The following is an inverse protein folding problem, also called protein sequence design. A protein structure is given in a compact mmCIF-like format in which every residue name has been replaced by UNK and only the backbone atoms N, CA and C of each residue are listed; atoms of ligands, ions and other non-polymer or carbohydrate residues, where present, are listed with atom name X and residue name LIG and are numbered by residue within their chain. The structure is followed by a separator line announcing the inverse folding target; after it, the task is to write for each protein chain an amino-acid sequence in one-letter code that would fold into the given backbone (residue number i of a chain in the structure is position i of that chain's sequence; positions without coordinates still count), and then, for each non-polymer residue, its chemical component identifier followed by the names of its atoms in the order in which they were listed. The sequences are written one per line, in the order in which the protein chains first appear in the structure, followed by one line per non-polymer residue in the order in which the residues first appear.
data_IF_802097589082
#
_entry.id   IF_802097589082
#
_cell.length_a   1.000
_cell.length_b   1.000
_cell.length_c   1.000
_cell.angle_alpha   90.00
_cell.angle_beta   90.00
_cell.angle_gamma   90.00
#
_symmetry.space_group_name_H-M   'P 1'
#
loop_
_entity.id
_entity.type
_entity.pdbx_description
1 polymer ?
#
# COMPACT_ATOMS: atom_id res chain seq x y z
N UNK A 1 -19.08 -35.69 37.64
CA UNK A 1 -17.08 -35.40 38.15
C UNK A 1 -15.95 -35.67 36.72
N UNK A 2 -16.90 -36.02 35.84
CA UNK A 2 -16.16 -35.70 34.27
C UNK A 2 -15.79 -34.22 34.06
N UNK A 3 -16.39 -33.31 34.43
CA UNK A 3 -16.24 -32.08 33.51
C UNK A 3 -15.16 -31.60 34.29
N UNK A 4 -14.89 -31.40 35.51
CA UNK A 4 -14.05 -30.65 36.40
C UNK A 4 -12.85 -31.12 36.00
N UNK A 5 -12.17 -32.30 35.19
CA UNK A 5 -11.19 -32.21 34.40
C UNK A 5 -10.82 -32.33 33.19
N UNK A 6 -11.84 -32.15 32.66
CA UNK A 6 -11.38 -31.98 30.98
C UNK A 6 -12.17 -30.63 30.31
N UNK A 7 -12.66 -29.56 30.93
CA UNK A 7 -12.91 -28.56 30.41
C UNK A 7 -11.94 -27.25 30.81
N UNK A 8 -11.24 -27.70 31.67
CA UNK A 8 -9.88 -26.44 31.91
C UNK A 8 -8.83 -27.19 31.66
N UNK A 9 -8.35 -28.40 30.99
CA UNK A 9 -7.32 -28.81 29.92
C UNK A 9 -8.10 -28.29 28.36
N UNK A 10 -8.99 -28.48 28.33
CA UNK A 10 -9.95 -28.25 26.74
C UNK A 10 -9.44 -26.64 27.01
N UNK A 11 -9.90 -25.75 27.49
CA UNK A 11 -9.64 -24.54 27.90
C UNK A 11 -8.70 -23.68 27.22
N UNK A 12 -7.74 -24.88 28.00
CA UNK A 12 -5.81 -24.31 27.71
C UNK A 12 -5.64 -24.61 25.94
N UNK A 13 -5.78 -25.91 25.84
CA UNK A 13 -5.82 -26.45 24.50
C UNK A 13 -6.10 -25.50 23.79
N UNK A 14 -7.74 -25.08 23.91
CA UNK A 14 -8.01 -24.17 23.11
C UNK A 14 -7.70 -22.73 22.86
N UNK A 15 -7.41 -22.50 24.11
CA UNK A 15 -6.98 -20.88 24.23
C UNK A 15 -5.74 -20.85 23.46
N UNK A 16 -4.56 -21.91 23.73
CA UNK A 16 -3.41 -21.94 22.85
C UNK A 16 -3.46 -22.31 21.21
N UNK A 17 -4.74 -22.49 20.95
CA UNK A 17 -5.01 -22.88 19.31
C UNK A 17 -5.23 -21.65 19.04
N UNK A 18 -6.27 -20.28 19.67
CA UNK A 18 -6.99 -19.87 19.10
C UNK A 18 -5.60 -18.20 19.78
N UNK A 19 -5.11 -18.36 20.45
CA UNK A 19 -4.32 -17.23 20.77
C UNK A 19 -3.42 -16.77 19.47
N UNK A 20 -2.62 -17.44 19.16
CA UNK A 20 -1.80 -16.88 17.78
C UNK A 20 -2.50 -16.36 16.29
N UNK A 21 -4.10 -16.58 16.56
CA UNK A 21 -4.97 -16.36 15.36
C UNK A 21 -5.34 -15.24 15.40
N UNK A 22 -5.97 -15.01 16.91
CA UNK A 22 -6.07 -13.47 17.49
C UNK A 22 -5.04 -12.25 17.44
N UNK A 23 -3.90 -12.69 17.88
CA UNK A 23 -2.61 -12.24 18.05
C UNK A 23 -2.07 -11.76 16.91
N UNK A 24 -2.23 -12.41 15.93
CA UNK A 24 -1.83 -12.53 14.28
C UNK A 24 -2.89 -11.30 13.72
N UNK A 25 -4.04 -11.36 13.70
CA UNK A 25 -5.13 -10.23 13.27
C UNK A 25 -5.15 -9.40 13.65
N UNK A 26 -4.84 -9.10 15.56
CA UNK A 26 -4.52 -7.21 15.51
C UNK A 26 -3.54 -6.72 15.42
N UNK A 27 -2.10 -7.73 14.99
CA UNK A 27 -0.99 -7.25 14.90
C UNK A 27 -0.75 -6.92 13.28
N UNK A 28 -1.51 -7.72 12.39
CA UNK A 28 -1.49 -6.99 11.28
C UNK A 28 -2.46 -6.15 10.54
N UNK A 29 -3.43 -6.12 11.67
CA UNK A 29 -4.62 -4.19 11.77
C UNK A 29 -3.27 -3.37 12.01
N UNK A 30 -2.57 -3.42 12.76
CA UNK A 30 -1.55 -2.29 13.48
C UNK A 30 -0.42 -1.85 12.64
N UNK A 31 -0.12 -2.95 11.84
CA UNK A 31 0.92 -3.17 10.86
C UNK A 31 0.67 -2.23 9.54
N UNK A 32 -0.34 -2.92 8.99
CA UNK A 32 -0.88 -2.51 7.53
C UNK A 32 -1.68 -1.69 7.51
N UNK A 33 -1.44 -0.28 8.21
CA UNK A 33 -2.39 0.99 8.06
C UNK A 33 -3.89 0.63 8.38
N UNK A 34 -4.01 -0.58 9.59
CA UNK A 34 -5.62 -0.55 10.11
C UNK A 34 -5.82 -1.67 9.02
N UNK A 35 -5.64 -2.21 8.19
CA UNK A 35 -5.95 -3.16 7.34
C UNK A 35 -5.71 -4.27 8.20
N UNK A 36 -6.40 -5.54 8.45
CA UNK A 36 -5.97 -6.98 9.09
C UNK A 36 -5.58 -8.02 8.18
N UNK A 37 -6.10 -8.26 6.74
CA UNK A 37 -6.00 -8.88 6.34
C UNK A 37 -5.28 -8.87 4.66
N UNK A 38 -3.64 -9.77 4.90
CA UNK A 38 -2.71 -9.38 4.00
C UNK A 38 -3.68 -10.08 2.09
N UNK A 39 -3.24 -8.89 1.36
CA UNK A 39 -2.82 -9.29 0.32
C UNK A 39 -2.31 -10.78 -0.38
N UNK A 40 -3.27 -11.21 -1.87
CA UNK A 40 -2.57 -12.69 -2.33
C UNK A 40 -1.72 -12.12 -2.90
N UNK A 41 -0.29 -12.75 -3.04
CA UNK A 41 0.72 -12.55 -3.65
C UNK A 41 1.32 -13.50 -4.79
N UNK A 42 0.20 -14.47 -4.72
CA UNK A 42 0.64 -15.64 -5.53
C UNK A 42 0.87 -15.59 -7.18
N UNK A 43 -0.65 -14.58 -7.69
CA UNK A 43 -0.14 -14.69 -8.95
C UNK A 43 0.54 -13.50 -9.55
N UNK A 44 1.50 -13.34 -10.63
CA UNK A 44 2.25 -11.96 -10.75
C UNK A 44 1.59 -10.67 -11.11
N UNK A 45 0.05 -10.83 -11.74
CA UNK A 45 -0.64 -9.56 -12.12
C UNK A 45 -0.45 -8.86 -10.66
N UNK A 46 -1.04 -9.56 -10.32
CA UNK A 46 -1.43 -9.32 -8.41
C UNK A 46 0.08 -8.72 -7.50
N UNK A 47 1.23 -9.60 -7.83
CA UNK A 47 2.47 -8.93 -7.79
C UNK A 47 2.45 -7.90 -7.83
N UNK A 48 2.32 -7.59 -9.36
CA UNK A 48 3.12 -5.96 -10.23
C UNK A 48 2.22 -5.32 -9.70
N UNK A 49 0.75 -5.26 -9.27
CA UNK A 49 0.06 -4.40 -8.93
C UNK A 49 -0.02 -3.96 -7.31
N UNK A 50 0.12 -4.98 -6.05
CA UNK A 50 0.61 -4.80 -5.35
C UNK A 50 2.16 -3.98 -5.33
N UNK A 51 3.59 -3.92 -6.04
CA UNK A 51 4.37 -3.13 -5.80
C UNK A 51 4.20 -1.73 -6.84
N UNK A 52 3.08 -1.96 -7.96
CA UNK A 52 2.14 -0.35 -8.36
C UNK A 52 1.74 0.40 -6.98
N UNK A 53 1.38 -0.27 -5.80
CA UNK A 53 0.53 0.70 -5.19
C UNK A 53 1.37 1.17 -3.98
N UNK A 54 2.50 0.45 -3.49
CA UNK A 54 3.79 0.84 -3.14
C UNK A 54 4.46 1.92 -3.55
N UNK A 55 4.84 2.24 -4.85
CA UNK A 55 5.23 2.86 -5.40
C UNK A 55 4.01 4.40 -5.87
N UNK A 56 3.04 4.14 -5.42
CA UNK A 56 2.35 5.11 -5.51
C UNK A 56 2.17 6.03 -3.76
N UNK A 57 1.90 5.19 -3.07
CA UNK A 57 1.72 5.65 -1.59
C UNK A 57 2.60 5.09 -1.26
N UNK A 58 3.62 4.43 -0.86
CA UNK A 58 4.57 4.00 0.16
C UNK A 58 4.21 3.00 0.71
N UNK A 59 2.46 2.77 0.55
CA UNK A 59 2.16 1.08 1.47
C UNK A 59 0.95 0.82 0.40
N UNK A 60 0.94 -0.50 0.29
CA UNK A 60 0.13 -1.31 -0.78
C UNK A 60 -1.49 -1.22 -0.62
N UNK A 61 -1.47 -0.60 1.02
CA UNK A 61 -2.45 -0.87 1.77
C UNK A 61 -3.38 1.40 2.40
N UNK A 62 -2.69 1.26 1.95
CA UNK A 62 -3.38 3.03 1.19
C UNK A 62 -4.14 3.43 -0.31
N UNK A 63 -5.05 3.27 0.08
CA UNK A 63 -6.22 3.46 -1.39
C UNK A 63 -5.58 4.65 -1.78
N UNK A 64 -5.65 5.00 -2.97
CA UNK A 64 -5.59 6.79 -3.80
C UNK A 64 -6.69 6.24 -4.83
N UNK A 65 -7.80 7.23 -4.53
CA UNK A 65 -8.99 7.21 -5.13
C UNK A 65 -9.09 8.39 -6.32
N UNK A 66 -9.80 8.61 -6.83
CA UNK A 66 -10.26 9.76 -7.64
C UNK A 66 -9.77 11.30 -7.23
N UNK A 67 -9.92 11.39 -5.79
CA UNK A 67 -9.42 12.69 -4.89
C UNK A 67 -7.53 12.79 -4.91
N UNK A 68 -6.67 11.78 -5.76
CA UNK A 68 -5.43 11.61 -5.45
C UNK A 68 -5.26 12.29 -7.58
N UNK A 69 -6.37 12.33 -7.95
CA UNK A 69 -5.93 12.83 -9.65
C UNK A 69 -6.35 14.57 -9.81
N UNK A 70 -5.30 15.48 -9.87
CA UNK A 70 -5.60 16.37 -10.71
C UNK A 70 -6.66 17.02 -11.15
N UNK A 71 -7.79 17.66 -10.51
CA UNK A 71 -8.84 18.15 -11.28
C UNK A 71 -8.68 18.96 -12.64
N UNK A 72 -7.41 20.31 -12.43
CA UNK A 72 -7.26 21.05 -13.73
C UNK A 72 -6.05 21.06 -13.97
N UNK A 73 -5.65 21.26 -15.12
CA UNK A 73 -3.76 21.22 -15.60
C UNK A 73 -2.92 22.06 -14.59
N UNK A 74 -3.80 23.15 -14.37
CA UNK A 74 -3.07 24.28 -13.65
C UNK A 74 -2.51 23.06 -12.22
N UNK A 75 -3.64 22.79 -11.88
CA UNK A 75 -3.27 21.46 -10.54
C UNK A 75 -2.31 20.63 -11.07
N UNK A 76 -2.11 20.06 -12.09
CA UNK A 76 -0.99 18.93 -12.56
C UNK A 76 0.41 19.71 -12.69
N UNK A 77 0.41 21.13 -13.09
CA UNK A 77 1.62 21.74 -13.87
C UNK A 77 2.13 22.09 -12.40
N UNK A 78 1.16 22.40 -10.93
CA UNK A 78 1.64 22.75 -9.71
C UNK A 78 2.26 21.44 -9.05
N UNK A 79 1.70 19.79 -9.28
CA UNK A 79 1.95 19.11 -8.61
C UNK A 79 3.50 18.83 -9.28
N UNK A 80 4.02 19.04 -11.08
CA UNK A 80 5.04 18.41 -10.85
C UNK A 80 6.35 19.40 -10.79
N UNK A 81 5.71 20.54 -10.70
CA UNK A 81 6.68 21.55 -10.00
C UNK A 81 7.26 21.15 -8.96
N UNK A 82 6.03 20.77 -7.39
CA UNK A 82 6.52 20.34 -5.93
C UNK A 82 7.13 19.17 -6.46
N UNK A 83 7.29 18.10 -7.37
CA UNK A 83 8.12 17.11 -7.23
C UNK A 83 9.74 17.65 -7.83
N UNK A 84 9.51 17.99 -8.79
CA UNK A 84 11.06 18.78 -8.91
C UNK A 84 11.62 19.80 -8.09
N UNK A 85 10.73 20.66 -7.40
CA UNK A 85 11.41 21.11 -5.90
C UNK A 85 12.25 20.03 -4.76
N UNK A 86 11.18 19.51 -4.87
CA UNK A 86 11.73 18.26 -3.63
C UNK A 86 12.79 17.67 -4.11
N UNK A 87 13.14 17.48 -5.57
CA UNK A 87 14.56 16.75 -5.99
C UNK A 87 15.73 17.60 -5.92
N UNK A 88 15.58 19.04 -6.43
CA UNK A 88 16.35 19.58 -6.55
C UNK A 88 16.86 20.21 -4.83
N UNK A 89 16.28 19.84 -3.97
CA UNK A 89 16.47 19.53 -2.66
C UNK A 89 17.61 18.72 -1.68
N UNK A 90 17.51 17.30 -2.65
CA UNK A 90 17.84 16.38 -2.32
C UNK A 90 19.53 16.41 -3.03
N UNK A 91 19.91 17.42 -3.84
CA UNK A 91 21.70 17.26 -4.19
C UNK A 91 21.34 16.76 -5.11
N UNK A 92 20.76 15.52 -5.77
CA UNK A 92 20.68 14.84 -7.01
C UNK A 92 20.56 15.52 -8.36
N UNK A 93 21.29 16.12 -8.64
CA UNK A 93 21.19 17.03 -10.17
C UNK A 93 21.15 15.98 -11.13
N UNK A 94 20.29 15.48 -11.56
CA UNK A 94 20.16 14.85 -13.28
C UNK A 94 18.90 15.48 -13.75
N UNK A 95 19.14 16.64 -14.64
CA UNK A 95 18.17 17.18 -15.26
C UNK A 95 17.03 16.05 -15.96
N UNK A 96 15.90 16.30 -16.11
CA UNK A 96 15.01 15.57 -16.55
C UNK A 96 14.09 15.95 -18.08
N UNK A 97 14.90 17.14 -18.15
CA UNK A 97 14.49 18.50 -19.83
C UNK A 97 14.95 18.28 -21.04
N UNK A 98 15.10 16.95 -21.17
CA UNK A 98 15.28 16.49 -22.92
C UNK A 98 14.38 14.86 -22.69
N UNK A 99 13.12 14.38 -21.86
CA UNK A 99 12.57 13.40 -22.50
C UNK A 99 10.88 13.91 -22.10
N UNK A 100 10.57 15.16 -22.36
CA UNK A 100 9.27 15.08 -22.98
C UNK A 100 9.44 14.36 -24.62
N UNK A 101 8.85 12.99 -24.84
CA UNK A 101 8.46 13.16 -26.48
C UNK A 101 7.72 13.92 -26.87
N UNK A 102 7.26 14.82 -27.60
CA UNK A 102 6.39 15.49 -28.23
C UNK A 102 5.12 14.67 -28.50
N UNK A 103 4.04 15.06 -27.81
CA UNK A 103 2.68 14.31 -28.19
C UNK A 103 2.88 14.21 -30.18
N UNK A 104 2.44 13.36 -30.80
CA UNK A 104 2.11 13.36 -32.27
C UNK A 104 1.21 13.75 -32.41
N UNK A 105 1.13 15.18 -32.67
CA UNK A 105 -0.21 15.70 -33.07
C UNK A 105 -0.90 15.09 -34.77
N UNK A 106 -1.28 14.80 -34.69
CA UNK A 106 -2.31 14.50 -35.70
C UNK A 106 -1.97 15.32 -37.31
N UNK A 107 -1.65 15.63 -38.05
CA UNK A 107 -1.24 16.50 -39.04
C UNK A 107 -2.83 15.87 -39.82
N UNK A 108 -3.51 16.58 -40.34
CA UNK A 108 -4.89 16.63 -41.32
C UNK A 108 -4.31 16.77 -42.76
#
# INVERSE_FOLDING_TARGET
MWWQGVLPTMGIIGGCLLAPQIINYFLMKLVQNGNAYRRDLTHPTDLNLYWRDIRLSGSPYVMKGLSDIPDTDEDYNRRADNIDQTRRGSGLLTDPSHHTTPCPTEEK
#
